data_IF_240210759698
#
_entry.id   IF_240210759698
#
_cell.length_a   1.000
_cell.length_b   1.000
_cell.length_c   1.000
_cell.angle_alpha   90.00
_cell.angle_beta   90.00
_cell.angle_gamma   90.00
#
_symmetry.space_group_name_H-M   'P 1'
#
loop_
_entity.id
_entity.type
_entity.pdbx_description
1 polymer ?
#
# COMPACT_ATOMS: atom_id res chain seq x y z
N UNK A 1 14.50 76.30 2.22
CA UNK A 1 14.56 74.73 3.67
C UNK A 1 14.04 73.92 3.07
N UNK A 2 15.49 73.04 2.67
CA UNK A 2 15.73 71.66 1.96
C UNK A 2 15.61 70.27 3.08
N UNK A 3 14.72 69.60 3.19
CA UNK A 3 14.29 68.70 3.95
C UNK A 3 15.13 67.58 3.78
N UNK A 4 16.42 67.68 4.40
CA UNK A 4 17.40 66.17 4.40
C UNK A 4 16.39 65.37 4.58
N UNK A 5 16.36 64.18 4.17
CA UNK A 5 15.49 62.82 4.46
C UNK A 5 16.46 62.50 5.23
N UNK A 6 16.52 61.62 6.42
CA UNK A 6 17.60 60.92 6.99
C UNK A 6 17.56 59.22 6.44
N UNK A 7 18.96 59.00 5.80
CA UNK A 7 18.69 57.68 4.90
C UNK A 7 18.17 56.75 6.14
N UNK A 8 17.83 55.54 5.62
CA UNK A 8 17.22 54.23 6.83
C UNK A 8 18.44 53.36 7.18
N UNK A 9 18.85 53.21 7.97
CA UNK A 9 19.92 52.42 9.11
C UNK A 9 20.33 51.04 8.01
N UNK A 10 21.60 51.37 7.42
CA UNK A 10 21.79 49.84 6.74
C UNK A 10 21.64 48.87 7.53
N UNK A 11 20.17 47.44 6.46
CA UNK A 11 19.85 46.45 7.37
C UNK A 11 21.36 45.85 7.56
N UNK A 12 22.13 44.58 8.43
CA UNK A 12 22.96 44.07 7.95
C UNK A 12 21.94 42.97 7.18
N UNK A 13 22.41 42.81 5.45
CA UNK A 13 21.87 41.62 5.03
C UNK A 13 22.73 40.50 5.30
N UNK A 14 21.98 39.78 6.24
CA UNK A 14 22.02 38.21 7.42
C UNK A 14 21.91 37.31 5.83
N UNK A 15 23.00 37.17 5.72
CA UNK A 15 23.93 36.13 4.43
C UNK A 15 23.23 34.74 5.61
N UNK A 16 22.00 34.03 4.78
CA UNK A 16 21.67 32.58 5.57
C UNK A 16 22.88 31.66 5.86
N UNK A 17 24.01 32.10 5.76
CA UNK A 17 25.08 31.32 5.84
C UNK A 17 26.39 32.00 6.93
N UNK A 18 26.23 32.98 7.23
CA UNK A 18 26.81 34.03 7.91
C UNK A 18 27.75 33.30 9.08
N UNK A 19 26.86 32.60 9.69
CA UNK A 19 27.08 32.04 11.54
C UNK A 19 27.67 30.97 11.49
N UNK A 20 28.60 30.36 12.41
CA UNK A 20 29.05 29.22 12.47
C UNK A 20 27.74 27.70 12.16
N UNK A 21 26.64 28.24 13.61
CA UNK A 21 25.59 26.99 13.57
C UNK A 21 24.74 27.15 12.15
N UNK A 22 24.90 28.28 11.36
CA UNK A 22 23.75 28.10 10.09
C UNK A 22 23.46 27.19 9.53
N UNK A 23 24.63 26.00 9.64
CA UNK A 23 24.51 25.28 8.41
C UNK A 23 24.33 23.97 9.59
N UNK A 24 24.09 24.01 11.10
CA UNK A 24 23.27 23.15 11.51
C UNK A 24 21.69 23.36 12.01
N UNK A 25 21.37 24.90 11.83
CA UNK A 25 20.28 25.43 11.56
C UNK A 25 19.41 24.90 10.00
N UNK A 26 20.13 25.10 9.19
CA UNK A 26 19.66 24.77 7.89
C UNK A 26 19.43 22.90 7.94
N UNK A 27 20.39 22.62 8.86
CA UNK A 27 19.92 21.03 8.56
C UNK A 27 18.65 20.74 9.87
N UNK A 28 18.66 21.21 10.45
CA UNK A 28 18.02 20.96 11.98
C UNK A 28 16.43 21.37 10.88
N UNK A 29 16.45 22.59 10.23
CA UNK A 29 15.03 23.09 9.54
C UNK A 29 14.76 21.82 8.83
N UNK A 30 15.19 21.82 7.80
CA UNK A 30 15.17 19.81 6.80
C UNK A 30 15.11 18.48 7.25
N UNK A 31 15.43 18.17 8.79
CA UNK A 31 15.02 17.24 9.71
C UNK A 31 13.19 17.67 10.22
N UNK A 32 13.37 18.80 10.40
CA UNK A 32 12.43 19.09 10.96
C UNK A 32 11.10 19.12 10.16
N UNK A 33 11.29 19.56 8.35
CA UNK A 33 10.10 19.61 7.53
C UNK A 33 10.33 18.36 6.80
N UNK A 34 11.43 17.22 6.80
CA UNK A 34 11.10 15.66 6.17
C UNK A 34 10.34 15.01 7.77
N UNK A 35 10.54 15.35 9.35
CA UNK A 35 10.10 14.31 9.49
C UNK A 35 8.46 14.35 10.27
N UNK A 36 8.00 16.31 9.21
CA UNK A 36 6.29 16.69 9.12
C UNK A 36 5.69 16.41 7.79
N UNK A 37 6.37 16.92 6.89
CA UNK A 37 6.21 16.77 5.30
C UNK A 37 6.54 15.57 4.73
N UNK A 38 7.06 14.94 5.00
CA UNK A 38 7.53 13.30 4.29
C UNK A 38 6.41 12.63 5.07
N UNK A 39 5.24 12.21 5.00
CA UNK A 39 4.75 10.81 5.37
C UNK A 39 5.13 10.00 4.94
N UNK A 40 5.92 9.21 5.48
CA UNK A 40 6.99 7.75 5.13
C UNK A 40 5.85 7.35 4.39
N UNK A 41 5.43 6.98 2.99
CA UNK A 41 3.98 6.81 2.63
C UNK A 41 4.15 5.26 2.81
N UNK A 42 5.37 4.79 2.47
CA UNK A 42 5.38 3.06 3.53
C UNK A 42 4.62 2.89 4.78
N UNK A 43 4.76 3.55 5.49
CA UNK A 43 3.93 3.65 6.66
C UNK A 43 2.78 3.69 6.94
N UNK A 44 2.21 4.62 6.21
CA UNK A 44 -0.13 4.52 6.43
C UNK A 44 0.40 4.00 5.61
N UNK A 45 -0.37 2.41 6.10
CA UNK A 45 -1.15 1.77 5.35
C UNK A 45 -2.27 1.89 5.09
N UNK A 46 -3.05 1.75 3.98
CA UNK A 46 -4.36 2.50 3.29
C UNK A 46 -5.24 2.10 4.51
N UNK A 47 -5.42 1.10 5.56
CA UNK A 47 -5.62 1.25 6.27
C UNK A 47 -5.80 2.26 7.55
N UNK A 48 -5.09 3.01 7.58
CA UNK A 48 -5.20 3.85 8.70
C UNK A 48 -5.47 5.38 8.40
N UNK A 49 -5.75 5.34 7.03
CA UNK A 49 -6.59 6.41 6.34
C UNK A 49 -7.84 6.52 6.33
N UNK A 50 -8.50 5.89 6.37
CA UNK A 50 -9.72 5.66 6.68
C UNK A 50 -10.24 5.10 8.10
N UNK A 51 -11.21 6.55 8.69
CA UNK A 51 -12.06 6.18 10.04
C UNK A 51 -13.00 5.52 10.16
N UNK A 52 -13.39 5.02 8.66
CA UNK A 52 -15.04 4.38 9.06
C UNK A 52 -14.79 2.84 8.60
N UNK A 53 -13.61 1.81 9.09
CA UNK A 53 -13.59 0.58 9.09
C UNK A 53 -14.56 -0.04 9.58
N UNK A 54 -15.24 -1.11 9.20
CA UNK A 54 -16.76 -1.89 9.76
C UNK A 54 -15.72 -3.13 9.95
N UNK A 55 -14.72 -3.61 8.79
CA UNK A 55 -14.22 -5.10 9.33
C UNK A 55 -12.53 -4.29 9.14
N UNK A 56 -12.15 -5.49 9.56
CA UNK A 56 -10.56 -5.30 9.54
C UNK A 56 -9.79 -7.24 9.85
N UNK A 57 -8.54 -7.34 8.90
CA UNK A 57 -8.21 -8.56 9.11
C UNK A 57 -6.85 -8.50 9.90
N UNK A 58 -7.15 -9.80 10.93
CA UNK A 58 -6.03 -9.44 12.21
C UNK A 58 -4.73 -9.53 11.96
N UNK A 59 -3.87 -8.80 12.48
CA UNK A 59 -2.24 -8.48 12.13
C UNK A 59 -1.83 -10.03 12.31
N UNK A 60 -2.21 -11.04 13.16
CA UNK A 60 -1.62 -12.34 13.56
C UNK A 60 -2.11 -13.43 12.10
N UNK A 61 -2.94 -12.94 11.48
CA UNK A 61 -3.51 -14.33 10.82
C UNK A 61 -2.15 -14.30 9.98
N UNK A 62 -1.70 -16.00 9.55
CA UNK A 62 -1.14 -16.43 8.43
C UNK A 62 -1.07 -16.23 7.07
N UNK A 63 0.11 -16.19 6.53
CA UNK A 63 -0.15 -16.04 4.35
C UNK A 63 -1.56 -17.46 4.12
N UNK A 64 -0.68 -18.57 4.72
CA UNK A 64 -1.90 -20.08 4.66
C UNK A 64 -3.50 -19.64 4.52
N UNK A 65 -4.06 -18.93 6.21
CA UNK A 65 -5.21 -18.54 6.12
C UNK A 65 -5.81 -18.29 5.06
N UNK A 66 -5.32 -16.37 5.18
CA UNK A 66 -5.32 -15.25 4.31
C UNK A 66 -5.67 -15.92 2.61
N UNK A 67 -4.94 -17.05 2.23
CA UNK A 67 -5.26 -17.20 1.06
C UNK A 67 -6.46 -17.97 1.03
N UNK A 68 -6.13 -19.14 2.03
CA UNK A 68 -8.12 -19.96 2.01
C UNK A 68 -9.05 -19.43 2.47
N UNK A 69 -9.02 -18.16 2.50
CA UNK A 69 -10.03 -17.73 3.26
C UNK A 69 -10.40 -16.97 1.91
N UNK A 70 -9.21 -16.17 0.81
CA UNK A 70 -9.70 -15.64 -0.51
C UNK A 70 -10.32 -17.07 -1.27
N UNK A 71 -9.21 -17.94 -1.75
CA UNK A 71 -10.06 -19.08 -2.07
C UNK A 71 -11.44 -19.67 -1.79
N UNK A 72 -11.44 -19.61 -0.91
CA UNK A 72 -13.09 -19.56 -0.28
C UNK A 72 -14.73 -18.35 -0.97
N UNK A 73 -13.75 -17.36 -0.75
CA UNK A 73 -14.46 -15.83 -1.19
C UNK A 73 -14.98 -16.07 -2.97
N UNK A 74 -13.95 -16.98 -3.22
CA UNK A 74 -13.60 -17.00 -4.73
C UNK A 74 -14.33 -17.70 -5.35
N UNK A 75 -14.62 -19.44 -4.94
CA UNK A 75 -15.25 -20.41 -5.12
C UNK A 75 -16.67 -19.89 -4.91
N UNK A 76 -17.14 -19.41 -3.66
CA UNK A 76 -18.57 -18.64 -3.52
C UNK A 76 -19.08 -17.71 -4.91
N UNK A 77 -18.01 -16.73 -4.94
CA UNK A 77 -18.82 -15.76 -6.18
C UNK A 77 -18.64 -16.91 -7.80
N UNK A 78 -17.92 -17.82 -7.59
CA UNK A 78 -17.79 -18.81 -8.62
C UNK A 78 -19.43 -19.74 -9.09
N UNK A 79 -19.58 -20.12 -7.61
CA UNK A 79 -20.95 -20.65 -7.03
C UNK A 79 -22.33 -19.79 -8.10
N UNK A 80 -21.93 -18.51 -7.17
CA UNK A 80 -23.02 -17.63 -7.72
C UNK A 80 -23.68 -17.16 -9.02
N UNK A 81 -22.00 -16.89 -9.51
CA UNK A 81 -21.64 -16.68 -10.94
C UNK A 81 -22.36 -17.48 -11.88
N UNK A 82 -22.27 -18.87 -11.60
CA UNK A 82 -22.45 -20.09 -12.20
C UNK A 82 -24.42 -19.71 -12.36
N UNK A 83 -25.01 -19.64 -11.22
CA UNK A 83 -25.95 -19.82 -11.23
C UNK A 83 -27.10 -19.00 -11.25
N UNK A 84 -27.00 -17.47 -11.30
CA UNK A 84 -27.09 -16.25 -12.23
C UNK A 84 -26.99 -16.49 -13.49
N UNK A 85 -25.77 -17.56 -14.40
CA UNK A 85 -25.61 -17.93 -15.87
C UNK A 85 -26.74 -18.77 -16.33
N UNK A 86 -27.41 -19.46 -15.27
CA UNK A 86 -28.49 -20.15 -16.18
C UNK A 86 -29.97 -19.53 -15.54
N UNK A 87 -30.12 -18.38 -14.70
CA UNK A 87 -31.27 -17.63 -14.85
C UNK A 87 -30.91 -16.62 -15.79
N UNK A 88 -30.53 -15.85 -16.78
CA UNK A 88 -30.30 -15.12 -17.69
C UNK A 88 -29.52 -15.51 -19.03
N UNK A 89 -30.13 -14.76 -19.74
CA UNK A 89 -29.96 -15.24 -21.14
C UNK A 89 -28.94 -14.26 -22.25
N UNK A 90 -28.66 -14.50 -23.49
CA UNK A 90 -28.01 -13.11 -24.51
C UNK A 90 -26.68 -12.88 -23.78
N UNK A 91 -26.36 -11.51 -24.23
CA UNK A 91 -24.80 -10.72 -23.49
C UNK A 91 -24.47 -11.43 -22.62
N UNK A 92 -25.69 -10.56 -21.44
CA UNK A 92 -25.59 -11.17 -19.96
C UNK A 92 -24.94 -12.56 -19.25
N UNK A 93 -25.31 -13.62 -19.69
CA UNK A 93 -25.27 -14.66 -19.96
C UNK A 93 -23.14 -14.91 -19.89
N UNK A 94 -23.09 -14.64 -21.01
CA UNK A 94 -21.71 -14.67 -21.61
C UNK A 94 -20.71 -13.56 -20.45
N UNK A 95 -21.69 -12.71 -19.89
CA UNK A 95 -20.97 -11.79 -18.50
C UNK A 95 -20.38 -12.57 -17.63
N UNK A 96 -21.71 -13.25 -17.08
CA UNK A 96 -21.18 -14.20 -15.85
C UNK A 96 -20.38 -15.32 -16.16
N UNK A 97 -20.85 -15.73 -17.08
CA UNK A 97 -19.56 -17.00 -17.38
C UNK A 97 -18.31 -16.64 -17.44
N UNK A 98 -17.80 -15.44 -18.14
CA UNK A 98 -16.58 -14.60 -18.09
C UNK A 98 -16.11 -14.31 -16.63
N UNK A 99 -16.98 -13.96 -15.55
CA UNK A 99 -16.52 -13.78 -14.71
C UNK A 99 -16.02 -15.67 -14.02
N UNK A 100 -16.85 -16.45 -14.11
CA UNK A 100 -16.35 -17.61 -13.60
C UNK A 100 -15.24 -18.43 -14.11
N UNK A 101 -14.73 -17.68 -15.77
CA UNK A 101 -13.54 -18.64 -15.96
C UNK A 101 -12.55 -17.08 -15.40
N UNK A 102 -12.59 -15.84 -14.92
CA UNK A 102 -11.74 -15.39 -14.38
C UNK A 102 -11.66 -15.52 -12.77
N UNK A 103 -12.64 -16.06 -12.15
CA UNK A 103 -11.90 -16.95 -10.78
C UNK A 103 -11.53 -17.85 -10.69
N UNK A 104 -11.93 -18.89 -11.70
CA UNK A 104 -11.02 -20.09 -12.62
C UNK A 104 -9.62 -19.40 -12.50
N UNK A 105 -9.07 -18.24 -13.12
CA UNK A 105 -7.99 -17.76 -13.03
C UNK A 105 -7.24 -17.41 -11.88
N UNK A 106 -7.98 -16.88 -10.94
CA UNK A 106 -7.43 -16.25 -10.04
C UNK A 106 -7.26 -17.45 -8.76
N UNK A 107 -8.13 -18.43 -8.80
CA UNK A 107 -8.26 -19.44 -7.71
C UNK A 107 -6.45 -20.34 -8.59
N UNK A 108 -6.30 -20.53 -9.35
CA UNK A 108 -5.43 -21.24 -10.16
C UNK A 108 -3.63 -20.13 -9.66
N UNK A 109 -4.08 -18.93 -9.56
CA UNK A 109 -2.91 -18.28 -9.24
C UNK A 109 -2.53 -17.99 -7.28
N UNK A 110 -3.59 -18.06 -6.70
CA UNK A 110 -3.38 -18.78 -5.28
C UNK A 110 -3.35 -20.09 -4.77
N UNK A 111 -3.41 -21.11 -5.64
CA UNK A 111 -2.99 -22.11 -5.53
C UNK A 111 -1.56 -22.56 -5.91
N UNK A 112 -0.76 -21.62 -7.04
CA UNK A 112 0.55 -21.48 -7.04
C UNK A 112 1.21 -20.59 -6.10
N UNK A 113 0.71 -19.39 -5.70
CA UNK A 113 1.08 -18.60 -4.22
C UNK A 113 0.95 -19.33 -2.71
N UNK A 114 0.04 -20.52 -2.85
CA UNK A 114 0.42 -21.55 -1.50
C UNK A 114 1.68 -22.72 -2.14
N UNK A 115 1.16 -23.25 -3.60
CA UNK A 115 2.82 -24.10 -3.57
C UNK A 115 4.39 -22.96 -2.76
N UNK A 116 4.35 -21.77 -4.23
CA UNK A 116 5.64 -21.54 -3.41
C UNK A 116 5.73 -20.46 -2.04
N UNK A 117 4.89 -20.05 -1.50
CA UNK A 117 5.11 -20.10 -0.04
C UNK A 117 5.80 -21.47 0.98
N UNK A 118 4.59 -22.66 0.42
CA UNK A 118 5.15 -23.92 1.11
C UNK A 118 6.15 -24.42 0.23
N UNK A 119 7.34 -24.31 0.38
CA UNK A 119 8.48 -25.07 -0.62
C UNK A 119 8.50 -26.47 -0.47
N UNK A 120 8.00 -27.22 -1.32
CA UNK A 120 7.72 -28.52 -0.95
C UNK A 120 9.31 -29.22 -0.35
N UNK A 121 8.27 -29.71 1.17
CA UNK A 121 9.56 -30.45 2.00
C UNK A 121 10.58 -31.41 1.07
N UNK A 122 10.41 -31.93 0.38
CA UNK A 122 11.37 -32.54 -0.53
C UNK A 122 12.36 -31.59 -0.93
N UNK A 123 12.91 -30.60 -0.64
CA UNK A 123 14.12 -30.05 -0.61
C UNK A 123 15.16 -30.15 0.46
N UNK A 124 14.50 -30.31 1.71
CA UNK A 124 14.80 -30.43 3.16
C UNK A 124 15.43 -32.11 3.31
N UNK A 125 14.98 -32.67 2.72
CA UNK A 125 15.23 -34.34 2.26
C UNK A 125 16.61 -34.40 2.02
N UNK A 126 17.49 -33.35 0.81
CA UNK A 126 18.69 -33.81 0.14
C UNK A 126 19.70 -33.41 0.55
N UNK A 127 20.11 -32.77 1.40
CA UNK A 127 21.34 -32.64 2.30
C UNK A 127 21.64 -33.24 3.59
N UNK A 128 22.20 -34.50 3.02
CA UNK A 128 23.10 -35.71 3.83
C UNK A 128 22.49 -36.98 3.66
N UNK A 129 23.97 -37.28 2.45
CA UNK A 129 25.12 -37.48 2.86
C UNK A 129 26.42 -37.49 1.85
#
# INVERSE_FOLDING_TARGET
MIKETPNPPEHDDVSPYESLDSKKLHDAAHRALDHYLKPTLAKLRFSDLRSDRLFSVSPDVGLESLLANAAEDLASVKVMAADLAFEIEGSRRSVALAICRMVDGALLLVDKALDDYNPSESDQFYVKE
#
